data_IF_929032289376
#
_entry.id   IF_929032289376
#
_cell.length_a   1.000
_cell.length_b   1.000
_cell.length_c   1.000
_cell.angle_alpha   90.00
_cell.angle_beta   90.00
_cell.angle_gamma   90.00
#
_symmetry.space_group_name_H-M   'P 1'
#
loop_
_entity.id
_entity.type
_entity.pdbx_description
1 polymer ?
#
# COMPACT_ATOMS: atom_id res chain seq x y z
N UNK A 1 17.61 5.68 -17.25
CA UNK A 1 17.11 6.99 -16.39
C UNK A 1 15.81 6.28 -16.22
N UNK A 2 15.42 6.38 -14.43
CA UNK A 2 13.93 6.32 -14.40
C UNK A 2 13.15 7.56 -14.90
N UNK A 3 11.59 7.64 -14.66
CA UNK A 3 10.68 8.04 -14.69
C UNK A 3 9.93 8.68 -13.27
N UNK A 4 9.40 9.81 -13.32
CA UNK A 4 9.18 10.69 -11.81
C UNK A 4 7.38 10.05 -11.99
N UNK A 5 6.85 10.15 -10.91
CA UNK A 5 5.50 9.45 -10.86
C UNK A 5 4.78 10.21 -12.00
N UNK A 6 3.30 9.78 -12.89
CA UNK A 6 2.18 10.53 -13.40
C UNK A 6 1.42 9.66 -12.70
N UNK A 7 0.01 10.51 -12.93
CA UNK A 7 -1.15 10.18 -11.62
C UNK A 7 -2.41 10.40 -12.74
N UNK A 8 -2.97 9.68 -12.33
CA UNK A 8 -4.00 9.60 -13.19
C UNK A 8 -5.26 8.89 -12.69
N UNK A 9 -6.40 9.78 -11.59
CA UNK A 9 -7.17 9.56 -10.62
C UNK A 9 -6.22 8.81 -9.33
N UNK A 10 -7.27 7.64 -9.23
CA UNK A 10 -6.71 7.00 -7.66
C UNK A 10 -5.25 5.81 -8.19
N UNK A 11 -4.24 6.09 -9.35
CA UNK A 11 -3.31 5.67 -10.10
C UNK A 11 -2.08 5.76 -10.10
N UNK A 12 -0.94 6.17 -9.42
CA UNK A 12 -0.27 6.98 -10.26
C UNK A 12 1.48 5.73 -10.38
N UNK A 13 2.00 5.88 -11.32
CA UNK A 13 2.88 5.22 -11.93
C UNK A 13 4.42 5.73 -12.13
N UNK A 14 5.22 5.31 -11.63
CA UNK A 14 6.33 5.45 -11.60
C UNK A 14 7.33 4.08 -12.37
N UNK A 15 8.71 5.22 -12.89
CA UNK A 15 9.80 4.16 -13.62
C UNK A 15 11.12 3.79 -12.95
N UNK A 16 11.20 2.60 -12.45
CA UNK A 16 12.93 2.72 -12.02
C UNK A 16 13.85 2.71 -12.65
N UNK A 17 15.11 3.34 -12.23
CA UNK A 17 16.62 3.34 -13.17
C UNK A 17 16.55 1.21 -13.87
N UNK A 18 16.22 0.70 -13.03
CA UNK A 18 16.49 -0.57 -13.43
C UNK A 18 15.19 -0.81 -14.72
N UNK A 19 14.77 -0.19 -14.31
CA UNK A 19 13.00 -0.24 -15.68
C UNK A 19 11.81 -1.06 -14.98
N UNK A 20 12.26 -1.67 -14.04
CA UNK A 20 11.02 -1.84 -13.41
C UNK A 20 9.62 -0.81 -12.69
N UNK A 21 8.75 -1.08 -12.97
CA UNK A 21 7.08 -0.29 -12.93
C UNK A 21 6.98 -0.60 -11.47
N UNK A 22 6.44 1.02 -11.21
CA UNK A 22 5.99 1.04 -9.62
C UNK A 22 4.50 1.74 -9.84
N UNK A 23 3.86 0.85 -9.22
CA UNK A 23 2.04 1.65 -9.31
C UNK A 23 1.91 2.10 -7.98
N UNK A 24 1.72 2.95 -7.51
CA UNK A 24 0.70 3.51 -5.98
C UNK A 24 -0.66 3.46 -6.08
N UNK A 25 -1.20 3.18 -5.88
CA UNK A 25 -3.19 3.17 -5.72
C UNK A 25 -3.62 3.15 -4.53
N UNK A 26 -4.63 4.02 -4.53
CA UNK A 26 -5.30 4.62 -3.22
C UNK A 26 -6.12 3.59 -2.86
N UNK A 27 -6.45 2.50 -3.52
CA UNK A 27 -7.72 1.19 -3.14
C UNK A 27 -7.10 -0.02 -3.85
N UNK A 28 -7.88 -1.43 -3.99
CA UNK A 28 -7.85 -2.39 -4.42
C UNK A 28 -8.69 -2.00 -5.98
N UNK A 29 -9.73 -1.51 -6.05
CA UNK A 29 -10.00 -1.17 -7.63
C UNK A 29 -9.22 -0.68 -8.55
N UNK A 30 -8.36 0.32 -8.11
CA UNK A 30 -7.40 1.03 -8.80
C UNK A 30 -6.41 0.59 -8.94
N UNK A 31 -5.63 -0.61 -7.87
CA UNK A 31 -5.20 -1.19 -8.47
C UNK A 31 -5.20 -1.93 -9.57
N UNK A 32 -5.69 -2.79 -9.57
CA UNK A 32 -6.36 -4.35 -10.52
C UNK A 32 -5.75 -3.83 -12.09
N UNK A 33 -6.09 -2.33 -12.48
CA UNK A 33 -5.25 -2.67 -14.24
C UNK A 33 -3.85 -3.42 -13.73
N UNK A 34 -2.97 -2.36 -13.04
CA UNK A 34 -1.75 -2.53 -12.35
C UNK A 34 -0.89 -3.89 -12.23
N UNK A 35 -1.86 -4.66 -11.79
CA UNK A 35 -1.41 -5.96 -11.85
C UNK A 35 -1.45 -6.44 -13.17
N UNK A 36 -1.29 -6.24 -14.48
CA UNK A 36 -0.68 -6.78 -15.94
C UNK A 36 0.18 -5.97 -16.05
N UNK A 37 1.39 -5.06 -15.59
CA UNK A 37 2.16 -4.19 -16.16
C UNK A 37 3.43 -4.58 -14.80
N UNK A 38 2.67 -3.77 -13.68
CA UNK A 38 3.60 -3.63 -12.41
C UNK A 38 4.69 -4.70 -11.99
N UNK A 39 5.74 -4.28 -11.32
CA UNK A 39 6.58 -5.23 -11.11
C UNK A 39 6.23 -4.86 -9.02
N UNK A 40 5.96 -3.55 -8.53
CA UNK A 40 5.55 -3.28 -7.50
C UNK A 40 4.40 -2.80 -7.50
N UNK A 41 3.15 -2.95 -6.40
CA UNK A 41 1.96 -2.02 -6.36
C UNK A 41 1.99 -1.68 -4.86
N UNK A 42 2.16 -0.53 -4.66
CA UNK A 42 1.98 0.03 -3.38
C UNK A 42 -0.03 0.45 -3.36
N UNK A 43 -0.67 -0.70 -2.42
CA UNK A 43 -1.99 0.05 -1.94
C UNK A 43 -2.04 1.01 -0.78
N UNK A 44 -2.50 1.86 -0.81
CA UNK A 44 -3.25 2.93 0.11
C UNK A 44 -4.22 2.76 1.03
N UNK A 45 -4.50 1.24 1.44
CA UNK A 45 -5.96 1.22 1.85
C UNK A 45 -5.53 -0.45 2.68
N UNK A 46 -5.90 -0.05 4.10
CA UNK A 46 -5.84 -1.24 5.03
C UNK A 46 -6.63 -2.12 5.17
N UNK A 47 -7.88 -1.78 4.36
CA UNK A 47 -8.88 -3.49 3.84
C UNK A 47 -8.56 -4.05 2.67
N UNK A 48 -7.28 -3.12 2.20
CA UNK A 48 -7.53 -4.27 0.98
C UNK A 48 -6.89 -5.41 0.67
N UNK A 49 -7.08 -6.25 -0.22
CA UNK A 49 -6.38 -7.60 -0.13
C UNK A 49 -5.79 -7.76 -1.48
N UNK A 50 -4.70 -8.35 -2.05
CA UNK A 50 -4.14 -8.50 -2.92
C UNK A 50 -4.86 -8.61 -4.70
N UNK A 51 -5.26 -7.74 -5.49
CA UNK A 51 -5.47 -8.05 -6.58
C UNK A 51 -5.70 -8.60 -7.68
N UNK A 52 -4.31 -9.22 -7.59
CA UNK A 52 -2.90 -9.96 -8.88
C UNK A 52 -2.96 -10.89 -8.91
N UNK A 53 -2.99 -11.97 -9.61
CA UNK A 53 -3.25 -13.66 -9.63
C UNK A 53 -1.43 -13.84 -9.98
N UNK A 54 -0.67 -12.97 -10.44
CA UNK A 54 0.45 -12.95 -11.25
C UNK A 54 1.66 -13.08 -9.72
N UNK A 55 1.86 -14.49 -9.40
CA UNK A 55 2.78 -13.92 -8.27
C UNK A 55 4.21 -12.97 -8.10
N UNK A 56 4.25 -12.71 -9.79
CA UNK A 56 5.32 -11.96 -9.72
C UNK A 56 5.54 -10.31 -9.50
N UNK A 57 4.29 -10.21 -9.37
CA UNK A 57 3.71 -8.67 -8.62
C UNK A 57 3.54 -8.48 -7.65
N UNK A 58 4.88 -7.48 -7.02
CA UNK A 58 4.81 -7.67 -5.32
C UNK A 58 3.84 -6.04 -5.01
N UNK A 59 2.80 -7.17 -4.41
CA UNK A 59 1.31 -6.36 -3.70
C UNK A 59 2.31 -6.08 -2.31
N UNK A 60 2.20 -4.96 -1.78
CA UNK A 60 2.28 -3.61 -0.54
C UNK A 60 0.88 -3.46 -0.14
N UNK A 61 0.44 -3.48 0.72
CA UNK A 61 -0.75 -2.63 1.57
C UNK A 61 -0.21 -1.80 2.69
N UNK A 62 -1.57 -0.88 2.85
CA UNK A 62 -1.27 -0.26 4.23
C UNK A 62 -1.14 -1.06 5.30
N UNK A 63 -1.85 -1.96 5.21
CA UNK A 63 -2.23 -2.60 6.56
C UNK A 63 -0.48 -3.67 7.00
N UNK A 64 -0.26 -3.35 5.76
CA UNK A 64 1.22 -4.42 5.60
C UNK A 64 2.46 -3.31 6.71
N UNK A 65 1.99 -2.51 6.33
CA UNK A 65 3.23 -1.50 6.48
C UNK A 65 3.01 -0.93 7.40
N UNK A 66 1.37 -1.02 8.19
CA UNK A 66 1.37 -0.71 9.32
C UNK A 66 1.65 -1.86 10.48
N UNK A 67 1.81 -2.77 10.23
CA UNK A 67 2.72 -4.15 10.95
C UNK A 67 4.09 -4.24 10.95
N UNK A 68 4.30 -4.02 9.68
CA UNK A 68 5.83 -4.32 9.66
C UNK A 68 7.02 -3.08 9.36
N UNK A 69 6.12 -1.84 9.28
CA UNK A 69 6.81 -0.76 9.33
C UNK A 69 7.16 -0.13 7.87
N UNK A 70 8.27 0.67 7.51
CA UNK A 70 8.52 1.25 5.86
C UNK A 70 9.20 -0.11 5.41
N UNK A 71 8.95 -0.05 4.19
CA UNK A 71 9.40 -1.24 3.56
C UNK A 71 10.51 -0.55 2.77
N UNK A 72 11.83 -1.13 2.31
CA UNK A 72 12.86 -1.43 1.54
C UNK A 72 12.60 -2.59 0.21
N UNK A 73 12.43 -2.01 -1.04
CA UNK A 73 12.70 -2.64 -2.20
C UNK A 73 13.34 -2.92 -3.02
N UNK A 74 13.82 -3.75 -3.79
CA UNK A 74 15.60 -4.12 -4.13
C UNK A 74 14.74 -4.46 -5.57
N UNK A 75 15.15 -4.14 -6.18
CA UNK A 75 14.60 -4.40 -8.07
C UNK A 75 16.03 -4.77 -8.59
N UNK A 76 16.39 -6.23 -9.30
CA UNK A 76 17.20 -6.68 -10.09
C UNK A 76 17.72 -5.74 -11.22
N UNK A 77 18.93 -5.48 -11.30
CA UNK A 77 19.13 -4.46 -12.24
C UNK A 77 19.24 -5.37 -13.90
N UNK A 78 19.29 -6.91 -13.69
CA UNK A 78 19.85 -7.72 -14.75
C UNK A 78 18.40 -8.30 -15.22
N UNK A 79 17.25 -8.32 -14.77
CA UNK A 79 15.90 -8.90 -14.68
C UNK A 79 14.81 -8.17 -14.74
N UNK A 80 14.01 -7.70 -15.75
CA UNK A 80 12.67 -6.70 -15.49
C UNK A 80 11.56 -7.83 -15.27
N UNK A 81 11.89 -9.03 -15.28
CA UNK A 81 11.02 -10.07 -14.69
C UNK A 81 10.98 -10.92 -13.47
N UNK A 82 12.33 -10.56 -12.75
CA UNK A 82 12.39 -10.84 -11.50
C UNK A 82 11.39 -10.24 -10.39
N UNK A 83 10.84 -11.51 -9.91
CA UNK A 83 10.15 -10.54 -8.47
C UNK A 83 11.37 -9.61 -7.47
N UNK A 84 11.02 -8.59 -7.73
CA UNK A 84 11.49 -8.19 -6.62
C UNK A 84 11.59 -8.01 -4.96
N UNK A 85 12.91 -7.99 -4.51
CA UNK A 85 12.80 -8.18 -3.02
C UNK A 85 12.37 -7.28 -2.21
N UNK A 86 11.85 -7.81 -0.93
CA UNK A 86 11.53 -6.44 -0.09
C UNK A 86 12.11 -6.88 1.46
N UNK A 87 12.51 -5.82 2.36
CA UNK A 87 12.33 -5.73 3.53
C UNK A 87 11.83 -5.04 4.44
N UNK A 88 11.51 -5.47 5.36
CA UNK A 88 10.53 -4.46 6.33
C UNK A 88 11.21 -3.86 7.74
N UNK A 89 11.23 -2.94 8.32
CA UNK A 89 11.65 -2.03 9.46
C UNK A 89 11.64 -2.95 10.67
N UNK A 90 10.15 -3.65 10.23
CA UNK A 90 10.30 -4.65 11.68
C UNK A 90 9.43 -6.23 10.70
N UNK A 91 10.88 -6.66 10.80
CA UNK A 91 10.80 -8.37 10.19
C UNK A 91 10.22 -9.59 11.24
N UNK A 92 10.52 -8.77 12.23
CA UNK A 92 9.76 -9.57 13.81
C UNK A 92 9.93 -8.95 15.21
N UNK A 93 9.44 -9.39 16.07
CA UNK A 93 8.85 -8.27 17.08
C UNK A 93 10.02 -8.73 18.43
N UNK A 94 11.15 -7.97 17.37
CA UNK A 94 13.18 -7.64 17.85
C UNK A 94 12.48 -7.37 19.62
N UNK A 95 11.47 -6.43 19.80
CA UNK A 95 11.06 -5.56 20.98
C UNK A 95 9.87 -5.76 21.53
N UNK A 96 9.52 -6.12 23.01
CA UNK A 96 8.29 -6.18 23.41
C UNK A 96 7.28 -4.85 22.78
N UNK A 97 7.70 -3.89 22.74
CA UNK A 97 6.55 -3.23 22.40
C UNK A 97 6.30 -3.31 20.69
N UNK A 98 7.07 -3.70 20.10
CA UNK A 98 6.72 -3.99 18.48
C UNK A 98 5.53 -4.77 18.19
N UNK A 99 4.76 -5.63 19.19
CA UNK A 99 3.81 -6.21 19.49
C UNK A 99 2.68 -5.42 19.37
N UNK A 100 2.90 -4.07 19.83
CA UNK A 100 1.91 -3.11 20.34
C UNK A 100 1.27 -2.63 18.91
N UNK A 101 1.88 -2.90 17.99
CA UNK A 101 1.38 -2.12 15.99
C UNK A 101 0.32 -3.00 15.85
N UNK A 102 0.21 -3.93 16.36
CA UNK A 102 -0.93 -5.00 15.91
C UNK A 102 -2.61 -4.38 16.41
N UNK A 103 -2.51 -3.35 17.57
CA UNK A 103 -3.68 -2.66 17.82
C UNK A 103 -4.11 -1.33 17.46
N UNK A 104 -3.47 -0.76 16.15
CA UNK A 104 -3.72 -0.18 15.17
C UNK A 104 -4.71 -0.23 14.65
N UNK A 105 -5.95 0.46 13.66
CA UNK A 105 -6.92 0.51 13.36
C UNK A 105 -6.27 0.07 11.74
N UNK A 106 -5.34 0.24 11.03
CA UNK A 106 -4.78 0.46 10.04
C UNK A 106 -4.13 -1.41 9.80
N UNK A 107 -3.11 -1.65 11.17
CA UNK A 107 -2.81 -2.92 11.11
C UNK A 107 -3.78 -4.02 10.98
N UNK A 108 -5.47 -3.78 12.21
CA UNK A 108 -6.40 -4.41 11.99
C UNK A 108 -7.05 -4.65 10.62
N UNK A 109 -6.93 -4.00 10.07
CA UNK A 109 -7.40 -4.38 8.14
C UNK A 109 -8.45 -2.84 8.59
N UNK A 110 -8.70 -2.08 9.66
CA UNK A 110 -10.32 -1.11 9.47
C UNK A 110 -10.38 0.07 8.59
N UNK A 111 -10.73 0.41 8.23
CA UNK A 111 -10.83 1.74 7.12
C UNK A 111 -10.47 3.11 7.68
N UNK A 112 -9.68 4.25 7.51
CA UNK A 112 -9.51 5.34 8.00
C UNK A 112 -10.72 5.77 9.20
N UNK A 113 -10.31 6.52 10.10
CA UNK A 113 -11.33 6.90 11.09
C UNK A 113 -11.89 7.84 10.34
N UNK A 114 -13.39 7.96 10.44
CA UNK A 114 -14.55 9.28 10.07
C UNK A 114 -14.52 9.79 11.33
N UNK A 115 -14.89 10.92 11.11
CA UNK A 115 -15.52 12.03 12.15
C UNK A 115 -16.66 11.78 12.16
N UNK A 116 -17.71 11.23 13.17
CA UNK A 116 -18.94 11.91 13.47
C UNK A 116 -19.36 13.05 13.03
N UNK A 117 -20.39 13.48 12.32
CA UNK A 117 -20.65 14.30 11.82
C UNK A 117 -21.59 14.87 13.04
N UNK A 118 -21.10 15.99 13.73
CA UNK A 118 -22.16 16.67 15.18
C UNK A 118 -23.15 16.69 14.57
N UNK A 119 -24.41 16.02 15.26
CA UNK A 119 -25.99 16.37 15.27
C UNK A 119 -25.96 17.94 15.45
N UNK A 120 -27.23 18.35 14.36
CA UNK A 120 -26.94 19.78 14.57
C UNK A 120 -28.59 19.50 15.75
N UNK A 121 -27.93 20.80 16.60
CA UNK A 121 -28.81 21.31 17.58
C UNK A 121 -30.35 21.26 17.26
N UNK A 122 -31.51 20.56 17.73
CA UNK A 122 -32.74 20.41 17.03
C UNK A 122 -33.69 21.85 17.28
N UNK A 123 -33.67 22.82 16.63
CA UNK A 123 -34.42 23.52 16.83
C UNK A 123 -35.78 23.47 17.64
N UNK A 124 -35.95 23.61 18.96
CA UNK A 124 -36.99 23.55 19.45
C UNK A 124 -38.21 24.25 18.59
N UNK A 125 -39.40 23.40 18.25
CA UNK A 125 -41.17 23.70 17.35
C UNK A 125 -41.22 25.02 18.16
N UNK A 126 -42.41 25.82 17.36
CA UNK A 126 -42.72 27.26 17.56
C UNK A 126 -44.27 26.76 17.57
#
# INVERSE_FOLDING_TARGET
PGSPFYCTGDLCIGRHPSGAIVALAENRDSARPACGFADLIVINDATAYNPCWDQRVLVVTKRQLARDGSAAVFFDPQSATARAAIQYAVEKPYRPWHEQRKYTREARGLPPYEKPERAKPSQPDQ
#
